data_IF_996855619999
#
_entry.id   IF_996855619999
#
_cell.length_a   1.000
_cell.length_b   1.000
_cell.length_c   1.000
_cell.angle_alpha   90.00
_cell.angle_beta   90.00
_cell.angle_gamma   90.00
#
_symmetry.space_group_name_H-M   'P 1'
#
loop_
_entity.id
_entity.type
_entity.pdbx_description
1 polymer ?
#
# COMPACT_ATOMS: atom_id res chain seq x y z
N UNK A 1 -10.77 -2.57 -34.28
CA UNK A 1 -12.08 -1.99 -34.79
C UNK A 1 -13.45 -2.79 -34.04
N UNK A 2 -13.93 -3.25 -34.06
CA UNK A 2 -14.64 -4.34 -33.32
C UNK A 2 -16.33 -3.67 -33.73
N UNK A 3 -16.85 -3.95 -34.49
CA UNK A 3 -18.54 -4.27 -34.81
C UNK A 3 -19.51 -5.11 -34.37
N UNK A 4 -20.00 -4.49 -33.01
CA UNK A 4 -20.91 -4.97 -32.76
C UNK A 4 -22.41 -4.96 -33.60
N UNK A 5 -23.15 -6.11 -33.85
CA UNK A 5 -24.41 -5.58 -34.24
C UNK A 5 -25.77 -5.80 -33.09
N UNK A 6 -26.00 -4.84 -33.31
CA UNK A 6 -27.39 -4.90 -32.06
C UNK A 6 -28.58 -5.34 -32.32
N UNK A 7 -29.71 -6.51 -32.07
CA UNK A 7 -30.50 -7.28 -31.99
C UNK A 7 -31.63 -6.23 -32.92
N UNK A 8 -31.21 -4.96 -32.39
CA UNK A 8 -32.43 -3.78 -33.40
C UNK A 8 -31.93 -3.57 -34.98
N UNK A 9 -30.88 -3.95 -35.40
CA UNK A 9 -30.05 -3.63 -36.57
C UNK A 9 -29.49 -2.09 -36.73
N UNK A 10 -29.51 -2.28 -35.85
CA UNK A 10 -28.03 -0.79 -35.38
C UNK A 10 -26.96 -1.38 -35.14
N UNK A 11 -25.90 -0.93 -35.89
CA UNK A 11 -24.68 -1.27 -35.88
C UNK A 11 -23.78 -0.53 -35.44
N UNK A 12 -23.29 -1.07 -34.09
CA UNK A 12 -22.27 0.14 -32.75
C UNK A 12 -20.64 -0.28 -33.09
N UNK A 13 -20.00 0.79 -33.38
CA UNK A 13 -18.78 0.71 -33.94
C UNK A 13 -18.15 1.01 -32.76
N UNK A 14 -17.55 0.28 -31.99
CA UNK A 14 -16.31 0.22 -31.27
C UNK A 14 -14.83 0.36 -30.92
N UNK A 15 -14.43 1.72 -30.90
CA UNK A 15 -13.47 1.91 -31.36
C UNK A 15 -11.82 1.49 -29.88
N UNK A 16 -11.49 0.30 -30.34
CA UNK A 16 -10.74 0.07 -29.08
C UNK A 16 -9.42 0.28 -29.21
N UNK A 17 -8.76 1.30 -28.81
CA UNK A 17 -6.93 1.50 -28.59
C UNK A 17 -6.02 0.39 -28.51
N UNK A 18 -4.43 0.61 -29.14
CA UNK A 18 -3.57 -0.40 -29.19
C UNK A 18 -3.69 -0.10 -27.49
N UNK A 19 -3.10 -1.84 -27.62
CA UNK A 19 -2.72 -2.33 -26.14
C UNK A 19 -3.64 -3.39 -25.21
N UNK A 20 -4.27 -3.28 -25.08
CA UNK A 20 -5.15 -3.94 -25.14
C UNK A 20 -5.20 -5.23 -25.44
N UNK A 21 -5.18 -6.63 -25.43
CA UNK A 21 -5.48 -7.90 -26.00
C UNK A 21 -6.99 -8.42 -26.05
N UNK A 22 -7.13 -8.54 -26.92
CA UNK A 22 -8.99 -8.90 -27.76
C UNK A 22 -9.03 -10.13 -26.88
N UNK A 23 -10.65 -10.26 -26.74
CA UNK A 23 -11.23 -11.29 -26.07
C UNK A 23 -11.74 -12.38 -26.84
N UNK A 24 -12.45 -11.63 -27.67
CA UNK A 24 -13.69 -11.89 -28.69
C UNK A 24 -13.12 -12.31 -29.99
N UNK A 25 -13.66 -12.70 -31.22
CA UNK A 25 -12.96 -13.36 -32.40
C UNK A 25 -14.26 -12.62 -33.22
N UNK A 26 -14.27 -12.54 -34.71
CA UNK A 26 -15.03 -12.11 -35.46
C UNK A 26 -16.02 -12.87 -35.63
N UNK A 27 -17.39 -12.25 -35.68
CA UNK A 27 -18.29 -13.32 -35.82
C UNK A 27 -18.93 -14.00 -34.40
N UNK A 28 -18.17 -13.65 -33.25
CA UNK A 28 -18.80 -13.79 -31.86
C UNK A 28 -20.38 -12.98 -31.72
N UNK A 29 -21.03 -13.22 -30.72
CA UNK A 29 -22.40 -12.86 -30.12
C UNK A 29 -22.02 -12.97 -28.76
N UNK A 30 -21.71 -11.45 -28.78
CA UNK A 30 -21.90 -11.03 -27.25
C UNK A 30 -22.82 -10.69 -26.58
N UNK A 31 -22.77 -10.29 -25.35
CA UNK A 31 -23.76 -9.96 -24.65
C UNK A 31 -23.22 -8.31 -24.15
N UNK A 32 -25.18 -7.85 -23.72
CA UNK A 32 -24.65 -6.52 -23.21
C UNK A 32 -23.76 -6.43 -22.11
N UNK A 33 -22.86 -5.25 -21.91
CA UNK A 33 -21.61 -4.93 -21.32
C UNK A 33 -20.87 -6.22 -20.38
N UNK A 34 -20.82 -7.14 -21.96
CA UNK A 34 -19.61 -8.25 -21.81
C UNK A 34 -17.76 -7.45 -22.43
N UNK A 35 -16.73 -7.21 -21.31
CA UNK A 35 -15.85 -7.12 -22.15
C UNK A 35 -15.13 -7.44 -23.49
N UNK A 36 -14.45 -6.55 -24.52
CA UNK A 36 -14.05 -7.06 -25.67
C UNK A 36 -12.62 -6.96 -25.40
N UNK A 37 -11.92 -6.45 -24.03
CA UNK A 37 -10.26 -6.63 -24.04
C UNK A 37 -10.21 -7.16 -22.91
N UNK A 38 -8.74 -7.55 -22.69
CA UNK A 38 -8.05 -8.14 -21.25
C UNK A 38 -7.89 -6.91 -20.62
N UNK A 39 -7.75 -6.67 -19.07
CA UNK A 39 -7.11 -5.40 -18.36
C UNK A 39 -5.63 -5.38 -18.56
N UNK A 40 -4.96 -4.76 -19.32
CA UNK A 40 -3.37 -4.42 -19.03
C UNK A 40 -2.84 -3.98 -17.87
N UNK A 41 -3.61 -3.25 -17.33
CA UNK A 41 -3.01 -3.11 -16.00
C UNK A 41 -2.45 -3.80 -14.71
N UNK A 42 -1.04 -3.87 -15.21
CA UNK A 42 -0.21 -4.65 -13.85
C UNK A 42 -0.26 -4.14 -12.35
N UNK A 43 -0.24 -2.52 -12.81
CA UNK A 43 -0.07 -2.14 -11.42
C UNK A 43 -1.38 -1.74 -10.57
N UNK A 44 -1.10 -1.44 -8.87
CA UNK A 44 -1.71 -1.31 -8.13
C UNK A 44 -1.61 0.04 -7.36
N UNK A 45 -2.12 1.08 -6.78
CA UNK A 45 -2.34 1.59 -6.15
C UNK A 45 -2.29 1.19 -4.83
N UNK A 46 -1.08 1.44 -3.86
CA UNK A 46 -0.79 1.09 -2.14
C UNK A 46 -0.72 2.62 -1.24
N UNK A 47 -1.29 2.33 -0.70
CA UNK A 47 -0.84 3.64 0.69
C UNK A 47 -0.44 2.92 1.84
N UNK A 48 0.75 3.84 2.78
CA UNK A 48 1.02 3.24 3.39
C UNK A 48 0.80 4.15 4.70
N UNK A 49 0.49 3.94 6.21
CA UNK A 49 0.72 4.80 7.18
C UNK A 49 1.82 4.80 7.65
N UNK A 50 2.39 5.96 8.23
CA UNK A 50 3.34 6.30 9.17
C UNK A 50 3.21 7.02 10.50
N UNK A 51 3.70 6.40 11.56
CA UNK A 51 3.41 7.30 13.01
C UNK A 51 5.20 7.99 12.97
N UNK A 52 4.84 9.22 13.54
CA UNK A 52 5.80 9.92 13.89
C UNK A 52 5.80 10.62 15.18
N UNK A 53 6.89 10.23 16.54
CA UNK A 53 6.53 10.90 17.32
C UNK A 53 7.25 12.47 17.69
N UNK A 54 6.95 13.99 17.92
CA UNK A 54 8.01 14.79 17.78
C UNK A 54 8.65 14.87 19.52
N UNK A 55 9.47 14.72 19.39
CA UNK A 55 10.55 14.49 20.67
C UNK A 55 10.73 15.69 20.92
N UNK A 56 10.79 15.92 22.46
CA UNK A 56 11.50 17.37 23.44
C UNK A 56 13.00 16.90 23.46
N UNK A 57 13.89 17.11 23.12
CA UNK A 57 15.40 16.89 23.75
C UNK A 57 15.57 16.56 24.93
N UNK A 58 14.51 17.46 25.89
CA UNK A 58 15.27 17.95 27.56
C UNK A 58 14.73 16.96 27.91
N UNK A 59 13.41 16.30 27.46
CA UNK A 59 12.96 15.01 27.84
C UNK A 59 13.67 13.54 27.99
N UNK A 60 14.61 13.85 27.06
CA UNK A 60 15.60 12.51 26.41
C UNK A 60 16.81 12.95 27.30
N UNK A 61 17.61 13.87 27.83
CA UNK A 61 18.11 14.76 28.58
C UNK A 61 17.71 14.07 29.91
N UNK A 62 16.75 14.48 29.99
CA UNK A 62 16.22 14.37 31.84
C UNK A 62 15.96 12.54 31.86
N UNK A 63 16.00 12.12 30.76
CA UNK A 63 15.85 10.24 30.94
C UNK A 63 17.40 9.97 31.35
N UNK A 64 18.43 10.50 30.72
CA UNK A 64 19.81 10.10 30.71
C UNK A 64 20.42 10.22 32.03
N UNK A 65 20.05 11.49 32.59
CA UNK A 65 20.13 11.80 33.93
C UNK A 65 20.10 11.05 34.75
N UNK A 66 18.36 10.89 34.83
CA UNK A 66 17.83 10.09 35.67
C UNK A 66 18.51 8.34 35.58
N UNK A 67 18.98 8.15 34.42
CA UNK A 67 18.75 6.36 34.35
C UNK A 67 20.66 6.50 34.86
N UNK A 68 21.54 7.23 34.50
CA UNK A 68 22.72 7.52 35.19
C UNK A 68 22.75 7.64 36.88
N UNK A 69 21.71 8.28 37.57
CA UNK A 69 21.87 8.43 39.33
C UNK A 69 21.12 7.35 39.76
N UNK A 70 20.00 6.24 38.76
CA UNK A 70 19.88 5.03 39.53
C UNK A 70 20.91 4.05 39.40
N UNK A 71 22.08 4.08 38.04
CA UNK A 71 22.99 3.39 38.22
C UNK A 71 23.94 3.57 38.95
N UNK A 72 24.22 4.71 39.72
CA UNK A 72 24.94 5.08 40.33
C UNK A 72 24.69 4.59 41.88
N UNK A 73 23.53 5.17 42.30
CA UNK A 73 22.48 4.42 43.47
C UNK A 73 22.97 2.74 43.68
N UNK A 74 22.86 1.94 42.45
CA UNK A 74 22.56 0.73 41.99
C UNK A 74 23.60 0.31 42.52
N UNK A 75 24.79 1.29 41.88
CA UNK A 75 26.65 0.33 42.21
C UNK A 75 27.09 0.78 44.02
N UNK A 76 26.64 1.86 43.98
CA UNK A 76 26.81 2.09 45.47
C UNK A 76 26.03 0.62 46.66
N UNK A 77 24.96 0.94 46.01
CA UNK A 77 24.39 -0.13 46.86
C UNK A 77 24.96 -1.33 47.03
N UNK A 78 25.28 -1.98 45.70
CA UNK A 78 25.98 -2.71 45.78
C UNK A 78 26.87 -3.44 46.24
N UNK A 79 27.81 -2.48 46.17
CA UNK A 79 29.46 -2.48 47.11
C UNK A 79 28.91 -2.53 48.32
N UNK A 80 28.01 -1.86 49.01
CA UNK A 80 27.68 -2.11 50.47
C UNK A 80 26.91 -3.31 50.89
N UNK A 81 26.93 -3.98 49.79
CA UNK A 81 26.21 -5.40 49.92
C UNK A 81 27.22 -6.08 50.30
N UNK A 82 28.28 -6.50 49.61
CA UNK A 82 29.71 -6.96 50.14
C UNK A 82 30.41 -6.82 51.10
N UNK A 83 30.14 -5.38 51.80
CA UNK A 83 30.59 -4.86 53.06
C UNK A 83 30.14 -5.15 54.67
N UNK A 84 28.57 -5.89 54.47
CA UNK A 84 28.33 -6.46 55.63
C UNK A 84 28.57 -8.21 55.57
#
# INVERSE_FOLDING_TARGET
>A
MSTVDASDGRQVIDIIPPGPVLLVSEGESIKLDQPLTSNPNVGGFGQVDAKIVLQDPLRVQGLFFFSASVILAQVFFGSKKETV
#
